data_IF_329231088737
#
_entry.id   IF_329231088737
#
_cell.length_a   1.000
_cell.length_b   1.000
_cell.length_c   1.000
_cell.angle_alpha   90.00
_cell.angle_beta   90.00
_cell.angle_gamma   90.00
#
_symmetry.space_group_name_H-M   'P 1'
#
loop_
_entity.id
_entity.type
_entity.pdbx_description
1 polymer ?
#
# COMPACT_ATOMS: atom_id res chain seq x y z
N UNK A 1 -22.09 -11.69 -34.71
CA UNK A 1 -20.52 -12.43 -34.70
C UNK A 1 -19.74 -10.59 -34.53
N UNK A 2 -19.53 -9.85 -33.13
CA UNK A 2 -19.97 -8.86 -32.95
C UNK A 2 -18.48 -8.55 -32.53
N UNK A 3 -17.33 -7.61 -33.46
CA UNK A 3 -16.37 -7.37 -33.23
C UNK A 3 -16.27 -5.84 -33.08
N UNK A 4 -16.25 -5.61 -31.57
CA UNK A 4 -15.71 -4.39 -30.88
C UNK A 4 -14.24 -4.05 -31.01
N UNK A 5 -14.20 -2.99 -32.33
CA UNK A 5 -12.72 -2.59 -32.50
C UNK A 5 -12.73 -1.26 -32.01
N UNK A 6 -11.76 -1.62 -30.63
CA UNK A 6 -11.08 -0.09 -30.17
C UNK A 6 -9.82 0.67 -30.69
N UNK A 7 -10.51 1.49 -31.14
CA UNK A 7 -9.15 2.41 -31.78
C UNK A 7 -9.11 3.15 -30.49
N UNK A 8 -7.04 2.71 -29.96
CA UNK A 8 -6.38 3.78 -28.56
C UNK A 8 -5.67 4.68 -29.83
N UNK A 9 -6.56 6.12 -29.97
CA UNK A 9 -5.93 7.12 -30.46
C UNK A 9 -4.62 7.51 -29.43
N UNK A 10 -3.14 7.04 -29.21
CA UNK A 10 -2.36 7.37 -28.83
C UNK A 10 -1.94 8.65 -29.33
N UNK A 11 -1.75 10.14 -29.13
CA UNK A 11 -1.28 11.02 -29.45
C UNK A 11 0.37 10.66 -28.42
N UNK A 12 0.92 10.59 -29.54
CA UNK A 12 2.54 10.31 -29.19
C UNK A 12 2.78 12.06 -29.09
N UNK A 13 2.78 12.78 -27.60
CA UNK A 13 3.62 14.36 -28.01
C UNK A 13 4.81 13.96 -27.29
N UNK A 14 5.48 14.40 -28.19
CA UNK A 14 6.93 13.85 -28.44
C UNK A 14 8.07 15.14 -27.55
N UNK A 15 8.37 14.77 -26.54
CA UNK A 15 8.85 15.32 -25.58
C UNK A 15 9.71 14.47 -24.94
N UNK A 16 10.82 14.57 -25.71
CA UNK A 16 12.50 14.20 -24.96
C UNK A 16 12.86 15.16 -23.68
N UNK A 17 12.40 15.26 -22.91
CA UNK A 17 12.60 15.86 -21.53
C UNK A 17 13.01 14.98 -20.38
N UNK A 18 14.95 15.52 -20.29
CA UNK A 18 14.64 14.61 -18.74
C UNK A 18 14.36 15.32 -18.23
N UNK A 19 13.73 14.36 -17.28
CA UNK A 19 12.76 14.64 -16.14
C UNK A 19 13.72 15.54 -15.09
N UNK A 20 12.56 16.70 -15.09
CA UNK A 20 13.24 18.23 -14.36
C UNK A 20 12.31 18.22 -12.82
N UNK A 21 12.97 18.49 -11.82
CA UNK A 21 12.39 18.98 -10.45
C UNK A 21 12.21 20.61 -10.54
N UNK A 22 11.37 21.48 -11.22
CA UNK A 22 12.01 22.85 -10.73
C UNK A 22 10.73 23.21 -9.95
N UNK A 23 11.38 24.56 -9.19
CA UNK A 23 10.91 25.11 -7.83
C UNK A 23 10.48 26.47 -8.64
N UNK A 24 11.19 27.26 -7.16
CA UNK A 24 10.86 28.87 -6.91
C UNK A 24 12.45 29.49 -7.55
N UNK A 25 12.61 31.01 -8.32
CA UNK A 25 13.24 31.51 -7.44
C UNK A 25 12.83 32.96 -7.03
N UNK A 26 14.40 33.52 -6.19
CA UNK A 26 14.21 34.78 -5.58
C UNK A 26 15.02 35.51 -6.05
N UNK A 27 14.13 36.51 -6.32
CA UNK A 27 15.22 37.62 -7.19
C UNK A 27 15.61 37.32 -8.52
N UNK A 28 14.87 36.60 -9.15
CA UNK A 28 15.79 35.72 -10.32
C UNK A 28 17.19 35.08 -9.91
N UNK A 29 17.16 34.69 -8.92
CA UNK A 29 18.53 33.60 -7.99
C UNK A 29 17.75 32.23 -8.17
N UNK A 30 18.53 31.09 -8.29
CA UNK A 30 18.56 30.16 -8.49
C UNK A 30 19.81 28.88 -7.08
N UNK A 31 19.51 27.95 -6.91
CA UNK A 31 20.11 27.57 -5.61
C UNK A 31 20.01 27.47 -4.71
N UNK A 32 20.02 26.39 -3.55
CA UNK A 32 20.02 25.86 -2.48
C UNK A 32 21.01 25.37 -1.34
N UNK A 33 20.34 25.56 -0.30
CA UNK A 33 19.59 26.80 0.23
C UNK A 33 19.84 28.08 -0.15
N UNK A 34 18.86 29.27 0.25
CA UNK A 34 19.30 30.17 -0.52
C UNK A 34 19.23 31.09 1.00
N UNK A 35 20.15 31.96 1.14
CA UNK A 35 19.75 32.61 1.91
C UNK A 35 19.79 34.49 1.53
N UNK A 36 18.42 35.15 1.70
CA UNK A 36 18.03 36.09 1.01
C UNK A 36 18.07 37.56 2.06
N UNK A 37 19.77 38.50 1.54
CA UNK A 37 19.37 39.44 2.77
C UNK A 37 18.05 40.23 3.06
N UNK A 38 17.88 40.99 3.98
CA UNK A 38 17.19 42.10 4.02
C UNK A 38 16.98 43.42 3.26
N UNK A 39 16.06 44.00 2.59
CA UNK A 39 16.64 45.05 1.64
C UNK A 39 16.64 46.79 2.47
N UNK A 40 17.45 47.37 2.34
CA UNK A 40 17.67 48.81 3.05
C UNK A 40 16.60 49.81 3.04
N UNK A 41 15.82 49.62 2.20
CA UNK A 41 14.20 50.66 1.90
C UNK A 41 13.17 51.02 2.65
N UNK A 42 12.75 49.90 3.64
CA UNK A 42 11.79 49.42 4.35
C UNK A 42 10.44 49.22 3.39
N UNK A 43 9.03 49.16 3.68
CA UNK A 43 8.10 48.02 3.17
C UNK A 43 8.48 48.70 1.45
N UNK A 44 8.91 49.75 0.88
CA UNK A 44 8.86 49.55 -0.51
C UNK A 44 10.03 48.18 -1.55
N UNK A 45 10.84 48.05 -0.39
CA UNK A 45 11.50 46.90 -0.78
C UNK A 45 10.83 45.40 -0.53
N UNK A 46 10.69 45.24 -2.22
CA UNK A 46 9.61 43.79 -2.12
C UNK A 46 11.03 42.58 -3.05
N UNK A 47 11.14 41.14 -1.97
CA UNK A 47 11.16 40.45 -2.54
C UNK A 47 10.70 39.50 -4.09
N UNK A 48 10.74 39.04 -4.87
CA UNK A 48 10.04 38.76 -6.08
C UNK A 48 10.72 37.13 -5.57
N UNK A 49 9.19 36.54 -5.91
CA UNK A 49 9.55 34.38 -6.05
C UNK A 49 8.68 34.49 -7.12
N UNK A 50 9.11 33.43 -8.03
CA UNK A 50 8.91 33.51 -8.96
C UNK A 50 8.84 32.15 -9.53
N UNK A 51 7.60 31.33 -9.78
CA UNK A 51 7.29 30.02 -9.78
C UNK A 51 7.75 29.29 -11.27
N UNK A 52 8.59 28.16 -11.70
CA UNK A 52 8.82 27.34 -12.06
C UNK A 52 10.02 28.09 -13.53
N UNK A 53 11.03 28.99 -12.57
CA UNK A 53 12.13 29.41 -13.18
C UNK A 53 13.75 29.14 -12.94
N UNK A 54 13.77 28.14 -11.82
CA UNK A 54 14.84 27.68 -11.34
C UNK A 54 14.50 25.58 -11.36
N UNK A 55 15.71 25.30 -11.82
CA UNK A 55 15.91 23.72 -11.45
C UNK A 55 15.81 23.54 -9.98
N UNK A 56 15.83 22.43 -8.95
CA UNK A 56 16.08 22.22 -7.73
C UNK A 56 17.12 20.87 -8.01
N UNK A 57 17.91 20.95 -7.87
CA UNK A 57 18.84 19.94 -7.53
C UNK A 57 18.51 19.02 -6.16
N UNK A 58 18.50 18.24 -6.33
CA UNK A 58 18.32 17.32 -5.13
C UNK A 58 19.60 16.93 -4.70
N UNK A 59 19.77 16.95 -3.09
CA UNK A 59 21.50 16.53 -2.59
C UNK A 59 21.06 15.18 -2.72
N UNK A 60 19.81 14.11 -3.06
CA UNK A 60 20.27 12.82 -3.32
C UNK A 60 18.76 12.19 -3.79
N UNK A 61 18.65 10.89 -4.12
CA UNK A 61 17.59 9.74 -4.52
C UNK A 61 16.24 10.32 -3.29
N UNK A 62 14.94 11.07 -3.75
CA UNK A 62 13.99 10.89 -3.40
C UNK A 62 12.96 10.06 -3.96
N UNK A 63 12.13 9.85 -2.58
CA UNK A 63 10.56 9.52 -3.13
C UNK A 63 9.54 9.67 -2.41
N UNK A 64 8.39 9.91 -3.16
CA UNK A 64 7.01 10.23 -2.36
C UNK A 64 7.18 9.34 -1.36
N UNK A 65 5.65 10.08 -0.50
CA UNK A 65 5.46 8.83 0.86
C UNK A 65 4.21 7.79 0.03
N UNK A 66 3.83 8.42 -0.92
CA UNK A 66 1.94 8.20 -1.39
C UNK A 66 2.18 8.93 -2.83
N UNK A 67 1.74 7.89 -3.52
CA UNK A 67 1.43 8.54 -5.32
C UNK A 67 0.05 9.14 -5.59
N UNK A 68 0.56 10.74 -5.34
CA UNK A 68 -0.35 11.54 -5.85
C UNK A 68 -0.63 12.84 -6.39
N UNK A 69 -1.65 13.86 -6.07
CA UNK A 69 -0.97 14.90 -6.70
C UNK A 69 -0.56 15.67 -5.69
N UNK A 70 0.97 16.10 -5.67
CA UNK A 70 1.56 17.14 -5.20
C UNK A 70 1.69 17.98 -5.71
N UNK A 71 2.09 19.55 -4.47
CA UNK A 71 2.27 20.93 -4.97
C UNK A 71 3.17 21.40 -4.40
N UNK A 72 4.33 21.89 -6.00
CA UNK A 72 5.77 22.54 -5.35
C UNK A 72 5.48 23.71 -4.57
N UNK A 73 6.06 23.80 -3.65
CA UNK A 73 6.06 25.21 -2.53
C UNK A 73 7.46 25.78 -2.09
N UNK A 74 7.84 27.00 -1.70
CA UNK A 74 8.68 27.40 -0.82
C UNK A 74 8.68 28.07 0.53
N UNK A 75 9.52 27.32 1.30
CA UNK A 75 9.17 27.62 2.39
C UNK A 75 10.07 28.83 2.70
N UNK A 76 9.94 29.97 3.12
CA UNK A 76 10.82 31.06 3.59
C UNK A 76 10.90 30.66 5.69
N UNK A 77 11.92 30.55 5.93
CA UNK A 77 12.58 30.45 7.31
C UNK A 77 13.30 31.53 8.00
N UNK A 78 12.67 32.18 8.64
CA UNK A 78 13.76 33.00 9.72
C UNK A 78 12.78 33.13 11.29
N UNK A 79 14.36 33.09 11.75
CA UNK A 79 14.31 33.30 12.94
C UNK A 79 13.79 31.85 13.38
N UNK A 80 13.70 30.55 12.98
CA UNK A 80 12.80 29.65 12.95
C UNK A 80 10.77 29.74 13.08
N UNK A 81 10.62 31.05 12.32
CA UNK A 81 9.51 30.90 11.95
C UNK A 81 9.27 30.92 10.22
N UNK A 82 8.50 30.15 9.75
CA UNK A 82 8.36 29.34 8.57
C UNK A 82 7.00 29.83 8.10
N UNK A 83 7.17 30.59 7.19
CA UNK A 83 6.15 30.43 5.88
C UNK A 83 6.19 30.36 4.84
N UNK A 84 5.10 29.19 4.13
CA UNK A 84 5.25 28.51 3.10
C UNK A 84 4.15 29.56 1.93
N UNK A 85 4.56 29.29 0.73
CA UNK A 85 4.33 29.78 -0.34
C UNK A 85 3.81 28.77 -1.64
N UNK A 86 3.12 27.81 -2.24
CA UNK A 86 2.75 27.37 -2.97
C UNK A 86 1.96 27.60 -4.12
N UNK A 87 2.97 26.60 -5.18
CA UNK A 87 2.33 26.68 -6.39
C UNK A 87 0.20 26.48 -7.07
N UNK A 88 0.02 27.26 -7.52
CA UNK A 88 -1.27 26.79 -7.90
C UNK A 88 -1.81 25.71 -8.43
N UNK A 89 -0.86 25.45 -9.36
CA UNK A 89 -0.61 23.86 -9.74
C UNK A 89 -0.44 22.79 -9.26
N UNK A 90 -0.66 21.49 -9.11
CA UNK A 90 -0.14 20.17 -8.84
C UNK A 90 -0.04 18.96 -9.89
N UNK A 91 0.79 18.54 -9.48
CA UNK A 91 1.83 17.25 -10.42
C UNK A 91 1.37 15.91 -9.71
N UNK A 92 0.99 15.07 -10.71
CA UNK A 92 0.98 13.54 -9.67
C UNK A 92 2.56 12.66 -10.29
N UNK A 93 3.00 12.84 -8.56
CA UNK A 93 4.31 11.87 -8.64
C UNK A 93 4.32 10.56 -8.25
N UNK A 94 4.52 9.80 -8.43
CA UNK A 94 4.68 7.88 -7.87
C UNK A 94 5.61 8.21 -7.21
N UNK A 95 5.35 7.26 -5.57
CA UNK A 95 6.01 6.70 -4.99
C UNK A 95 7.04 5.57 -5.51
N UNK A 96 6.88 4.59 -6.65
CA UNK A 96 7.37 3.66 -6.71
C UNK A 96 9.00 4.35 -7.83
N UNK A 97 8.76 5.96 -8.40
CA UNK A 97 10.01 6.47 -8.72
C UNK A 97 10.79 7.27 -8.48
N UNK A 98 11.85 7.40 -8.65
CA UNK A 98 12.62 8.84 -7.71
C UNK A 98 11.71 9.72 -8.35
N UNK A 99 11.90 10.56 -7.64
CA UNK A 99 11.50 11.98 -7.52
C UNK A 99 12.08 12.77 -8.97
N UNK A 100 14.00 12.32 -9.29
CA UNK A 100 14.56 13.38 -10.14
C UNK A 100 14.51 12.55 -11.78
N UNK A 101 13.61 11.09 -11.48
CA UNK A 101 12.98 10.25 -12.75
C UNK A 101 11.67 11.21 -12.87
N UNK A 102 11.16 11.76 -12.67
CA UNK A 102 9.73 12.42 -12.97
C UNK A 102 9.81 13.97 -13.00
N UNK A 103 8.52 14.57 -13.82
CA UNK A 103 8.39 15.68 -14.27
C UNK A 103 7.79 16.29 -13.30
N UNK A 104 8.31 17.52 -12.20
CA UNK A 104 7.45 18.00 -11.49
C UNK A 104 8.12 19.43 -11.48
N UNK A 105 6.70 20.28 -12.30
CA UNK A 105 6.96 21.49 -12.52
C UNK A 105 5.20 21.88 -11.59
N UNK A 106 5.59 23.31 -11.10
CA UNK A 106 4.55 23.70 -10.64
C UNK A 106 3.54 24.65 -11.45
N UNK A 107 3.72 25.01 -13.09
CA UNK A 107 2.84 25.19 -13.99
C UNK A 107 3.54 26.73 -14.35
N UNK A 108 2.32 27.45 -14.79
CA UNK A 108 2.73 28.57 -15.59
C UNK A 108 3.30 29.56 -14.43
N UNK A 109 4.04 30.26 -15.38
CA UNK A 109 5.00 31.64 -14.41
C UNK A 109 4.29 32.28 -13.52
N UNK A 110 4.18 32.38 -12.54
CA UNK A 110 3.25 33.42 -11.45
C UNK A 110 4.66 34.02 -10.20
N UNK A 111 4.42 35.31 -10.26
CA UNK A 111 5.53 35.63 -9.49
C UNK A 111 4.75 36.82 -8.03
N UNK A 112 5.09 36.56 -7.10
CA UNK A 112 4.55 37.22 -5.96
C UNK A 112 5.50 37.82 -5.45
N UNK A 113 5.09 39.06 -4.42
CA UNK A 113 5.96 40.17 -3.88
C UNK A 113 5.88 39.72 -1.98
N UNK A 114 7.10 39.73 -1.39
CA UNK A 114 6.88 40.12 -0.20
C UNK A 114 7.88 41.01 0.29
N UNK A 115 7.73 41.78 1.43
CA UNK A 115 8.28 42.68 2.35
C UNK A 115 9.97 41.86 2.45
N UNK A 116 10.88 43.18 2.16
CA UNK A 116 12.18 42.47 2.35
C UNK A 116 13.13 43.10 3.49
N UNK A 117 11.92 43.81 4.23
CA UNK A 117 12.55 44.40 5.61
C UNK A 117 13.64 43.26 6.73
N UNK A 118 13.40 42.03 6.46
CA UNK A 118 13.82 40.70 7.13
C UNK A 118 14.60 39.69 6.22
N UNK A 119 16.11 39.02 6.59
CA UNK A 119 16.74 37.92 6.33
C UNK A 119 16.04 36.83 6.19
N UNK A 120 16.01 35.89 5.42
CA UNK A 120 15.56 34.47 5.48
C UNK A 120 16.05 33.76 4.46
N UNK A 121 15.83 31.91 5.11
CA UNK A 121 16.42 30.71 4.08
C UNK A 121 15.49 30.88 3.65
N UNK A 122 15.30 30.71 1.78
CA UNK A 122 14.28 30.11 1.04
C UNK A 122 14.40 28.89 0.88
N UNK A 123 13.75 27.94 1.01
CA UNK A 123 13.84 26.48 0.77
C UNK A 123 12.65 25.58 -0.18
N UNK A 124 12.91 25.01 -0.64
CA UNK A 124 12.47 24.14 -2.05
C UNK A 124 11.44 23.31 -0.76
N UNK A 125 10.30 23.48 -0.92
CA UNK A 125 9.61 22.00 -0.80
C UNK A 125 8.68 21.49 -1.44
N UNK A 126 7.86 20.33 -0.87
CA UNK A 126 6.90 20.00 -1.53
C UNK A 126 5.68 19.46 -1.20
N UNK A 127 4.18 19.77 -0.90
CA UNK A 127 2.96 19.75 -0.41
C UNK A 127 2.51 18.23 -1.18
N UNK A 128 2.39 17.25 0.07
CA UNK A 128 1.57 15.93 -0.26
C UNK A 128 0.20 16.24 -0.80
N UNK A 129 -0.49 15.41 -1.00
CA UNK A 129 -2.32 15.23 -0.87
C UNK A 129 -2.63 15.39 0.75
N UNK A 130 -2.48 14.73 1.80
CA UNK A 130 -2.60 14.88 2.93
C UNK A 130 -2.38 15.92 3.50
N UNK A 131 -1.92 16.82 2.84
CA UNK A 131 -1.10 18.62 3.48
C UNK A 131 0.45 18.54 4.19
N UNK A 132 0.74 17.41 4.42
CA UNK A 132 2.01 17.19 5.03
C UNK A 132 3.14 18.14 4.18
N UNK A 133 3.86 19.04 4.46
CA UNK A 133 4.74 19.16 4.28
C UNK A 133 6.49 18.65 3.98
N UNK A 134 7.25 18.26 2.61
CA UNK A 134 8.29 18.15 2.97
C UNK A 134 9.18 18.95 2.72
N UNK A 135 10.80 18.85 2.76
CA UNK A 135 11.70 19.71 2.51
C UNK A 135 12.29 19.07 1.69
N UNK A 136 12.72 19.72 0.27
CA UNK A 136 14.03 18.68 -0.73
C UNK A 136 15.11 18.71 -0.07
N UNK A 137 15.37 19.94 0.02
CA UNK A 137 16.88 19.98 0.50
C UNK A 137 17.07 19.63 1.98
N UNK A 138 18.03 20.05 2.98
CA UNK A 138 17.70 20.43 4.05
C UNK A 138 18.95 20.98 4.48
N UNK A 139 19.42 22.35 4.34
CA UNK A 139 21.01 22.89 5.22
C UNK A 139 20.57 24.19 5.67
N UNK A 140 20.88 25.24 6.81
CA UNK A 140 20.80 26.04 6.90
C UNK A 140 19.51 26.15 8.35
N UNK A 141 18.82 27.11 8.01
CA UNK A 141 17.08 27.12 8.07
C UNK A 141 16.52 26.46 8.02
N UNK A 142 16.39 25.46 6.47
CA UNK A 142 15.68 24.67 6.02
C UNK A 142 15.39 23.03 7.09
N UNK A 143 15.09 23.30 8.32
CA UNK A 143 14.72 21.96 8.59
C UNK A 143 13.39 21.57 8.96
N UNK A 144 13.24 20.27 8.83
CA UNK A 144 11.87 19.52 8.72
C UNK A 144 11.51 18.11 8.29
N UNK A 145 10.27 17.54 7.75
CA UNK A 145 10.12 16.42 7.33
C UNK A 145 11.56 16.29 5.96
N UNK A 146 11.62 14.96 5.76
CA UNK A 146 12.07 14.85 4.48
C UNK A 146 11.49 14.03 3.75
N UNK A 147 12.02 13.77 2.46
CA UNK A 147 10.88 13.09 1.88
C UNK A 147 12.21 11.33 1.98
N UNK A 148 11.20 10.47 1.90
CA UNK A 148 12.08 9.20 2.36
C UNK A 148 12.77 8.78 0.99
N UNK A 149 13.88 7.97 1.72
CA UNK A 149 15.46 7.68 0.31
C UNK A 149 15.32 6.58 -0.01
N UNK A 150 13.88 5.72 -0.09
CA UNK A 150 13.30 4.22 -0.16
C UNK A 150 12.17 4.50 -0.93
N UNK A 151 11.84 3.76 -2.04
CA UNK A 151 10.44 3.89 -2.47
C UNK A 151 9.09 3.21 -1.65
N UNK A 152 7.99 3.79 -0.78
CA UNK A 152 6.95 3.64 -0.47
C UNK A 152 6.09 2.65 -1.21
N UNK A 153 6.03 1.42 -1.72
CA UNK A 153 5.44 0.52 -2.15
C UNK A 153 4.42 0.11 -1.11
N UNK A 154 3.36 0.57 -1.76
CA UNK A 154 1.95 0.45 -0.88
C UNK A 154 1.84 -1.06 -1.93
N UNK A 155 2.12 -2.19 -0.46
CA UNK A 155 1.82 -3.80 -0.89
C UNK A 155 0.07 -3.70 -0.91
N UNK A 156 -0.53 -4.34 -1.27
CA UNK A 156 -2.34 -4.83 -1.99
C UNK A 156 -2.24 -5.83 -1.97
N UNK A 157 -3.03 -7.16 -1.57
CA UNK A 157 -3.44 -8.43 -1.95
C UNK A 157 -4.10 -8.93 -1.50
N UNK A 158 -4.86 -9.24 -2.81
CA UNK A 158 -6.52 -9.76 -2.69
C UNK A 158 -6.69 -11.44 -2.87
N UNK A 159 -7.29 -11.79 -2.06
CA UNK A 159 -7.65 -13.37 -1.79
C UNK A 159 -8.98 -13.99 -2.65
N UNK A 160 -8.53 -15.04 -2.78
CA UNK A 160 -9.85 -15.55 -4.08
C UNK A 160 -10.68 -14.67 -4.74
N UNK A 161 -9.81 -13.71 -5.76
CA UNK A 161 -10.32 -12.57 -6.00
C UNK A 161 -11.65 -11.47 -5.25
N UNK A 162 -11.31 -11.73 -4.04
CA UNK A 162 -12.56 -10.92 -2.76
C UNK A 162 -13.55 -11.92 -2.79
N UNK A 163 -13.78 -13.04 -3.40
CA UNK A 163 -14.54 -14.00 -3.13
C UNK A 163 -15.08 -14.90 -2.32
N UNK A 164 -16.04 -15.26 -1.95
CA UNK A 164 -16.19 -16.74 -0.80
C UNK A 164 -15.30 -17.37 -1.49
N UNK A 165 -15.00 -18.89 -1.07
CA UNK A 165 -14.89 -20.27 -0.81
C UNK A 165 -15.67 -21.31 -0.63
N UNK A 166 -16.03 -22.24 -1.60
CA UNK A 166 -16.61 -23.12 -1.46
C UNK A 166 -16.62 -24.59 -1.68
N UNK A 167 -16.63 -24.98 -1.03
CA UNK A 167 -15.87 -26.28 -1.13
C UNK A 167 -16.87 -27.31 -0.78
N UNK A 168 -17.39 -28.22 -1.69
CA UNK A 168 -17.87 -29.71 -1.82
C UNK A 168 -17.37 -30.52 -1.71
N UNK A 169 -17.25 -31.35 -0.08
CA UNK A 169 -16.56 -32.12 0.05
C UNK A 169 -17.29 -33.75 -0.60
N UNK A 170 -18.28 -33.73 -1.03
CA UNK A 170 -18.91 -34.63 -2.22
C UNK A 170 -20.17 -36.08 -1.45
N UNK A 171 -20.48 -36.93 -1.62
CA UNK A 171 -20.71 -37.86 -1.00
C UNK A 171 -19.99 -38.74 -0.20
N UNK A 172 -20.31 -38.96 1.29
CA UNK A 172 -19.37 -38.66 2.00
C UNK A 172 -20.32 -40.35 2.72
N UNK A 173 -19.76 -41.51 3.12
CA UNK A 173 -19.95 -42.35 4.14
C UNK A 173 -19.59 -42.08 5.33
N UNK A 174 -20.24 -42.31 6.56
CA UNK A 174 -20.37 -41.97 7.62
C UNK A 174 -19.53 -43.08 8.56
N UNK A 175 -19.89 -44.27 7.66
CA UNK A 175 -18.86 -46.23 8.48
C UNK A 175 -17.28 -45.96 7.73
N UNK A 176 -16.72 -44.86 7.09
CA UNK A 176 -15.72 -44.85 6.20
C UNK A 176 -15.03 -43.20 6.79
N UNK A 177 -15.88 -42.40 7.66
CA UNK A 177 -15.22 -41.01 8.12
C UNK A 177 -13.60 -41.67 9.45
N UNK A 178 -12.88 -40.92 8.94
CA UNK A 178 -11.79 -40.79 10.11
C UNK A 178 -12.16 -40.03 10.44
N UNK A 179 -11.63 -40.65 12.40
CA UNK A 179 -11.69 -39.85 13.70
C UNK A 179 -10.69 -39.35 14.21
N UNK A 180 -9.58 -39.13 13.05
CA UNK A 180 -8.34 -38.38 13.26
C UNK A 180 -7.56 -37.56 12.02
N UNK A 181 -7.97 -36.24 11.97
CA UNK A 181 -7.92 -35.63 11.50
C UNK A 181 -6.07 -36.18 10.27
N UNK A 182 -6.05 -35.81 9.06
CA UNK A 182 -4.91 -36.33 8.25
C UNK A 182 -4.68 -37.76 8.38
N UNK A 183 -5.54 -38.77 8.85
CA UNK A 183 -5.38 -40.12 8.89
C UNK A 183 -6.69 -41.00 7.64
N UNK A 184 -7.09 -39.74 6.66
CA UNK A 184 -8.07 -40.12 5.17
C UNK A 184 -7.92 -38.65 4.41
N UNK A 185 -8.25 -39.05 3.20
CA UNK A 185 -8.12 -38.16 2.33
C UNK A 185 -9.09 -36.64 2.79
N UNK A 186 -7.97 -35.60 2.29
CA UNK A 186 -8.43 -34.11 2.43
C UNK A 186 -8.73 -33.63 1.12
N UNK A 187 -9.73 -33.03 0.67
CA UNK A 187 -9.57 -32.47 -0.38
C UNK A 187 -9.06 -31.28 -0.50
N UNK A 188 -7.95 -31.00 -1.30
CA UNK A 188 -7.07 -29.75 -1.38
C UNK A 188 -7.10 -28.57 -1.91
N UNK A 189 -7.44 -27.61 -1.81
CA UNK A 189 -7.93 -26.50 -2.66
C UNK A 189 -6.98 -25.41 -2.29
N UNK A 190 -6.55 -24.30 -3.93
CA UNK A 190 -5.61 -24.33 -4.10
C UNK A 190 -6.37 -22.81 -3.97
N UNK A 191 -6.41 -21.97 -3.26
CA UNK A 191 -6.97 -20.08 -3.23
C UNK A 191 -5.98 -19.36 -3.88
N UNK A 192 -5.83 -18.99 -5.10
CA UNK A 192 -5.01 -17.64 -5.47
C UNK A 192 -5.23 -16.11 -4.09
N UNK A 193 -4.18 -15.95 -4.61
CA UNK A 193 -3.79 -14.40 -3.87
C UNK A 193 -3.34 -13.57 -4.56
N UNK A 194 -3.57 -12.53 -5.17
CA UNK A 194 -2.66 -11.82 -6.11
C UNK A 194 -2.32 -10.59 -5.43
N UNK A 195 -1.10 -9.99 -5.12
CA UNK A 195 -0.51 -8.81 -4.64
C UNK A 195 0.03 -8.30 -5.64
N UNK A 196 0.07 -6.91 -5.22
CA UNK A 196 0.42 -5.66 -6.01
C UNK A 196 1.55 -4.51 -5.29
N UNK A 197 2.81 -4.01 -5.77
CA UNK A 197 3.64 -3.03 -4.07
C UNK A 197 4.02 -3.64 -3.97
N UNK A 198 5.10 -4.85 -4.40
CA UNK A 198 6.18 -5.77 -4.02
C UNK A 198 5.65 -7.11 -3.10
N UNK A 199 6.88 -7.79 -2.82
CA UNK A 199 6.55 -8.70 -1.48
C UNK A 199 6.41 -8.48 -0.33
N UNK A 200 5.20 -9.63 0.36
CA UNK A 200 4.71 -8.88 1.28
C UNK A 200 4.89 -10.43 2.70
N UNK A 201 5.13 -10.14 3.64
CA UNK A 201 4.55 -11.16 4.97
C UNK A 201 3.67 -11.18 5.70
N UNK A 202 2.81 -12.03 5.56
CA UNK A 202 1.23 -12.27 6.34
C UNK A 202 1.46 -13.35 7.48
N UNK A 203 0.23 -13.13 8.28
CA UNK A 203 0.28 -13.77 9.67
C UNK A 203 -1.32 -14.39 8.63
N UNK A 204 -1.63 -15.40 8.43
CA UNK A 204 -2.45 -16.29 8.08
C UNK A 204 -3.58 -17.15 9.54
N UNK A 205 -4.61 -16.52 9.53
CA UNK A 205 -5.23 -17.08 10.94
C UNK A 205 -6.75 -17.58 10.07
N UNK A 206 -7.37 -18.67 11.18
CA UNK A 206 -8.45 -19.39 10.56
C UNK A 206 -9.59 -19.44 11.68
N UNK A 207 -10.12 -18.91 11.66
CA UNK A 207 -11.50 -18.38 12.84
C UNK A 207 -12.47 -19.85 12.53
N UNK A 208 -13.09 -19.77 13.72
CA UNK A 208 -14.39 -20.64 13.43
C UNK A 208 -14.95 -21.24 14.54
N UNK A 209 -16.31 -21.56 14.82
CA UNK A 209 -17.11 -22.09 16.00
C UNK A 209 -16.46 -23.75 15.86
N UNK A 210 -15.66 -23.86 17.01
CA UNK A 210 -14.76 -25.17 17.32
C UNK A 210 -15.67 -26.43 17.71
N UNK A 211 -15.72 -27.82 17.30
CA UNK A 211 -15.75 -28.63 18.37
C UNK A 211 -14.64 -29.57 18.42
N UNK A 212 -14.67 -30.57 19.95
CA UNK A 212 -13.69 -31.20 19.90
C UNK A 212 -13.99 -32.42 19.41
N UNK A 213 -13.19 -33.60 18.24
CA UNK A 213 -13.02 -34.81 18.08
C UNK A 213 -12.06 -35.45 18.83
N UNK A 214 -12.01 -36.14 19.62
CA UNK A 214 -10.98 -36.84 20.18
C UNK A 214 -9.96 -35.92 21.10
N UNK A 215 -8.70 -35.45 20.69
CA UNK A 215 -8.13 -34.92 21.09
C UNK A 215 -8.03 -33.50 20.20
N UNK A 216 -8.45 -33.36 18.82
CA UNK A 216 -8.03 -32.65 17.79
C UNK A 216 -9.53 -31.38 17.90
N UNK A 217 -9.44 -30.13 17.42
CA UNK A 217 -10.39 -29.58 17.06
C UNK A 217 -10.51 -29.05 15.35
N UNK A 218 -12.24 -29.17 15.52
CA UNK A 218 -12.84 -29.01 14.32
C UNK A 218 -13.70 -28.39 14.08
N UNK A 219 -14.14 -27.44 12.80
CA UNK A 219 -15.23 -26.62 12.46
C UNK A 219 -16.28 -27.32 13.31
N UNK A 220 -17.36 -27.17 13.53
CA UNK A 220 -18.37 -27.28 14.02
C UNK A 220 -19.48 -27.19 12.82
N UNK A 221 -20.49 -28.75 12.43
CA UNK A 221 -21.60 -28.77 11.09
C UNK A 221 -22.65 -29.04 11.95
N UNK A 222 -23.50 -28.84 10.84
CA UNK A 222 -24.84 -28.93 11.09
C UNK A 222 -25.59 -30.26 11.43
N UNK A 223 -24.41 -31.42 11.06
CA UNK A 223 -24.64 -32.87 11.55
C UNK A 223 -23.70 -32.99 13.10
N UNK A 224 -24.89 -33.32 13.88
CA UNK A 224 -24.76 -34.17 15.23
C UNK A 224 -23.25 -34.83 14.92
N UNK A 225 -22.08 -35.17 16.00
CA UNK A 225 -21.02 -36.15 15.52
C UNK A 225 -19.99 -36.06 14.36
N UNK A 226 -19.93 -35.20 13.56
CA UNK A 226 -19.24 -34.62 12.37
C UNK A 226 -18.99 -33.52 12.41
N UNK A 227 -17.99 -33.13 12.02
CA UNK A 227 -16.46 -32.04 12.23
C UNK A 227 -16.39 -31.87 10.95
N UNK A 228 -15.20 -30.68 10.39
CA UNK A 228 -14.78 -30.61 9.91
C UNK A 228 -13.16 -29.75 9.64
N UNK A 229 -12.37 -30.95 9.14
CA UNK A 229 -10.81 -30.70 9.90
C UNK A 229 -10.09 -29.33 8.56
N UNK A 230 -9.25 -28.25 8.81
CA UNK A 230 -8.68 -27.46 7.92
C UNK A 230 -7.47 -27.68 8.25
N UNK A 231 -6.77 -28.46 6.91
CA UNK A 231 -5.51 -28.67 6.91
C UNK A 231 -4.30 -27.81 6.15
N UNK A 232 -3.17 -27.36 6.68
CA UNK A 232 -2.31 -26.57 6.14
C UNK A 232 -1.17 -26.92 6.61
N UNK A 233 -0.01 -27.16 5.51
CA UNK A 233 1.22 -27.76 5.83
C UNK A 233 1.00 -28.97 7.01
N UNK A 234 0.24 -29.34 6.54
CA UNK A 234 0.25 -31.52 6.77
C UNK A 234 -0.48 -31.39 8.28
N UNK A 235 -0.91 -30.13 9.06
CA UNK A 235 -0.98 -29.98 9.72
C UNK A 235 -2.67 -29.51 10.48
N UNK A 236 -3.44 -29.84 11.20
CA UNK A 236 -4.61 -29.62 11.33
C UNK A 236 -4.92 -28.29 12.09
N UNK A 237 -5.70 -27.43 11.38
CA UNK A 237 -5.24 -25.56 11.84
C UNK A 237 -6.15 -25.49 13.24
N UNK A 238 -6.09 -25.29 14.23
CA UNK A 238 -7.04 -24.74 15.28
C UNK A 238 -7.11 -22.88 15.04
N UNK A 239 -8.35 -22.63 15.75
CA UNK A 239 -8.69 -21.09 15.55
C UNK A 239 -7.80 -20.12 16.08
N UNK A 240 -6.80 -21.28 16.95
CA UNK A 240 -5.62 -19.81 17.79
C UNK A 240 -4.27 -20.57 16.75
N UNK A 241 -4.43 -21.22 16.27
CA UNK A 241 -3.01 -21.50 14.86
C UNK A 241 -2.82 -20.13 13.92
N UNK A 242 -1.48 -19.74 13.95
CA UNK A 242 -1.45 -18.71 13.05
C UNK A 242 0.12 -19.71 12.07
N UNK A 243 -0.26 -18.98 10.81
CA UNK A 243 0.98 -19.09 10.20
C UNK A 243 1.87 -17.90 9.39
N UNK A 244 2.66 -18.02 9.09
CA UNK A 244 3.07 -16.89 8.18
C UNK A 244 3.64 -17.48 7.42
N UNK A 245 3.16 -16.53 5.95
CA UNK A 245 3.19 -16.70 4.77
C UNK A 245 4.26 -15.89 3.86
N UNK A 246 5.17 -16.11 3.14
CA UNK A 246 5.76 -15.34 2.51
C UNK A 246 5.05 -14.58 0.68
N UNK A 247 4.62 -13.74 0.69
CA UNK A 247 3.95 -13.54 -0.90
C UNK A 247 4.39 -12.68 -1.72
N UNK A 248 4.69 -13.17 -2.77
CA UNK A 248 5.25 -12.34 -4.11
C UNK A 248 4.49 -11.86 -4.81
N UNK A 249 5.03 -10.43 -5.57
CA UNK A 249 4.23 -9.46 -6.27
C UNK A 249 3.78 -10.46 -7.07
N UNK A 250 2.66 -10.14 -7.59
CA UNK A 250 1.61 -10.87 -8.98
C UNK A 250 0.84 -12.10 -8.24
N UNK A 251 0.96 -13.23 -8.67
CA UNK A 251 0.06 -14.01 -8.48
C UNK A 251 0.93 -15.01 -7.54
N UNK A 252 -0.10 -15.95 -6.66
CA UNK A 252 0.07 -16.70 -5.31
C UNK A 252 -0.60 -17.48 -5.20
N UNK A 253 -0.33 -18.72 -4.71
CA UNK A 253 -1.41 -19.94 -4.10
C UNK A 253 -1.25 -20.24 -2.82
N UNK A 254 -2.16 -20.09 -1.48
CA UNK A 254 -2.28 -21.25 -0.28
C UNK A 254 -3.57 -22.04 -1.07
N UNK A 255 -2.68 -23.56 0.06
CA UNK A 255 -3.22 -24.64 -0.16
C UNK A 255 -3.60 -25.00 1.07
N UNK A 256 -5.36 -25.09 1.12
CA UNK A 256 -5.65 -25.88 2.29
C UNK A 256 -6.46 -27.21 2.08
N UNK A 257 -6.33 -28.02 2.93
CA UNK A 257 -7.00 -29.19 2.73
C UNK A 257 -7.80 -28.88 3.92
N UNK A 258 -9.44 -29.78 3.44
CA UNK A 258 -10.74 -30.28 3.83
C UNK A 258 -10.65 -31.59 4.34
N UNK A 259 -11.10 -32.25 4.84
CA UNK A 259 -11.57 -33.13 5.24
C UNK A 259 -12.56 -33.21 6.81
N UNK A 260 -13.59 -33.72 6.31
CA UNK A 260 -14.70 -34.46 6.92
C UNK A 260 -14.14 -35.70 8.34
N UNK A 261 -14.23 -35.76 9.36
CA UNK A 261 -14.00 -35.89 10.31
C UNK A 261 -15.29 -36.91 11.28
N UNK A 262 -15.37 -37.81 11.67
CA UNK A 262 -16.40 -37.80 12.90
C UNK A 262 -16.07 -38.02 14.27
N UNK A 263 -16.74 -38.09 15.62
CA UNK A 263 -16.18 -37.87 16.83
C UNK A 263 -16.46 -39.74 16.90
N UNK A 264 -15.16 -39.91 17.84
CA UNK A 264 -14.95 -41.32 18.28
C UNK A 264 -16.24 -41.75 19.21
N UNK A 265 -16.77 -40.88 19.83
CA UNK A 265 -17.72 -40.71 21.14
C UNK A 265 -18.97 -41.21 20.50
N UNK A 266 -19.28 -40.80 19.25
CA UNK A 266 -20.59 -41.16 18.82
C UNK A 266 -20.84 -42.60 17.63
N UNK A 267 -21.75 -43.38 18.31
CA UNK A 267 -21.73 -44.63 17.29
C UNK A 267 -22.24 -44.15 15.84
N UNK A 268 -21.54 -44.88 15.00
CA UNK A 268 -21.77 -44.71 13.62
C UNK A 268 -23.17 -44.59 12.96
N UNK A 269 -24.12 -45.33 13.48
CA UNK A 269 -25.57 -45.45 13.65
C UNK A 269 -26.25 -44.01 13.93
N UNK A 270 -25.51 -43.74 14.99
CA UNK A 270 -26.08 -42.16 15.26
C UNK A 270 -25.86 -40.51 14.83
N UNK A 271 -24.93 -40.75 13.78
CA UNK A 271 -24.48 -39.73 12.58
C UNK A 271 -25.57 -39.74 11.67
N UNK A 272 -25.82 -38.38 11.89
CA UNK A 272 -27.65 -38.48 10.85
C UNK A 272 -26.77 -38.48 9.37
N UNK A 273 -27.54 -39.06 8.68
CA UNK A 273 -27.58 -38.82 7.31
C UNK A 273 -28.09 -37.58 6.69
N UNK A 274 -27.79 -37.36 5.16
CA UNK A 274 -28.11 -35.97 4.67
C UNK A 274 -26.88 -35.25 4.33
N UNK A 275 -27.33 -34.33 4.09
CA UNK A 275 -26.45 -32.74 3.69
C UNK A 275 -26.02 -32.56 5.21
N UNK A 276 -24.82 -31.69 5.02
CA UNK A 276 -24.34 -30.62 6.45
C UNK A 276 -23.59 -29.69 6.18
N UNK A 277 -23.69 -28.94 6.15
CA UNK A 277 -22.67 -27.35 6.31
C UNK A 277 -21.79 -26.92 7.41
N UNK A 278 -20.60 -26.31 7.10
CA UNK A 278 -19.78 -25.84 7.81
C UNK A 278 -19.08 -24.61 7.23
N UNK A 279 -18.54 -23.76 8.07
CA UNK A 279 -18.60 -22.37 7.81
C UNK A 279 -16.46 -21.63 8.69
N UNK A 280 -15.94 -21.31 8.18
CA UNK A 280 -15.01 -20.39 8.88
C UNK A 280 -14.73 -19.52 7.92
N UNK A 281 -13.57 -18.50 8.52
CA UNK A 281 -13.06 -17.30 8.11
C UNK A 281 -11.68 -17.41 8.11
N UNK A 282 -11.39 -17.32 7.10
CA UNK A 282 -9.37 -16.97 6.82
C UNK A 282 -8.97 -15.25 6.76
N UNK A 283 -8.25 -14.98 7.90
CA UNK A 283 -7.95 -13.49 7.90
C UNK A 283 -6.21 -13.77 7.70
N UNK A 284 -5.99 -12.93 6.65
CA UNK A 284 -4.35 -12.93 6.52
C UNK A 284 -3.83 -11.03 6.87
N UNK A 285 -3.36 -10.91 7.55
CA UNK A 285 -2.63 -9.81 8.18
C UNK A 285 -1.42 -9.65 7.47
N UNK A 286 -1.21 -8.30 6.97
CA UNK A 286 0.37 -7.53 6.65
C UNK A 286 0.99 -7.41 7.74
N UNK A 287 2.52 -7.96 8.18
CA UNK A 287 3.37 -7.67 9.19
C UNK A 287 4.10 -6.56 9.01
#
# INVERSE_FOLDING_TARGET
MNVFAFVIVMLMCQGSTTATVMGFSVDGSCGLPRYVPARSGGMADMHTFDQGKCGVNLQGTYYVPVSGNYTVGLARVSNGVRTDLFAMSTRYISATKPLNNQDVNPGTYSTWKYNGATSFDACDTLKAPDGKIYFLNTYGQCTGQKLPITPVVNTSCTINSGNALSVSLGSLDRATLPTTPSSGTAKHIKIPVSCTGGDVTVSMNITYTAITIGSTQAVKTSANGVGTAIIYNNAAVTPTSKATINLKSGSNTVDLGFQAIRDSAVAVKDIPTGAFTASATMVMTQQ
#
